data_IF_029276319655
#
_entry.id   IF_029276319655
#
_cell.length_a   1.000
_cell.length_b   1.000
_cell.length_c   1.000
_cell.angle_alpha   90.00
_cell.angle_beta   90.00
_cell.angle_gamma   90.00
#
_symmetry.space_group_name_H-M   'P 1'
#
loop_
_entity.id
_entity.type
_entity.pdbx_description
1 polymer ?
#
# COMPACT_ATOMS: atom_id res chain seq x y z
N UNK A 1 -16.90 -8.39 37.54
CA UNK A 1 -15.52 -7.85 38.55
C UNK A 1 -14.29 -8.65 38.01
N UNK A 2 -13.37 -8.54 37.38
CA UNK A 2 -11.90 -9.12 37.58
C UNK A 2 -11.08 -8.96 38.58
N UNK A 3 -10.76 -9.60 38.77
CA UNK A 3 -9.58 -9.39 39.71
C UNK A 3 -8.64 -8.93 39.34
N UNK A 4 -7.21 -7.84 40.13
CA UNK A 4 -6.05 -7.26 39.55
C UNK A 4 -5.23 -7.97 38.65
N UNK A 5 -4.81 -9.55 38.98
CA UNK A 5 -4.10 -10.08 38.46
C UNK A 5 -4.79 -10.82 37.28
N UNK A 6 -6.15 -10.87 37.42
CA UNK A 6 -6.95 -11.46 35.74
C UNK A 6 -6.41 -10.23 34.97
N UNK A 7 -7.00 -9.17 35.36
CA UNK A 7 -6.53 -7.79 34.58
C UNK A 7 -5.65 -7.55 33.93
N UNK A 8 -4.38 -7.76 35.06
CA UNK A 8 -3.12 -8.00 34.51
C UNK A 8 -2.11 -9.21 33.39
N UNK A 9 -3.61 -10.39 33.65
CA UNK A 9 -3.12 -11.35 32.44
C UNK A 9 -3.54 -10.87 31.23
N UNK A 10 -4.37 -10.20 31.26
CA UNK A 10 -5.61 -9.85 29.76
C UNK A 10 -4.42 -8.69 29.09
N UNK A 11 -3.75 -8.04 30.28
CA UNK A 11 -2.93 -7.17 29.45
C UNK A 11 -1.67 -7.61 28.90
N UNK A 12 -1.18 -8.54 29.13
CA UNK A 12 0.19 -9.56 28.61
C UNK A 12 -0.14 -10.50 27.06
N UNK A 13 -1.80 -10.72 27.27
CA UNK A 13 -1.89 -11.77 26.07
C UNK A 13 -2.26 -10.25 24.94
N UNK A 14 -2.99 -10.05 25.38
CA UNK A 14 -3.32 -8.25 24.15
C UNK A 14 -2.04 -7.80 23.66
N UNK A 15 -1.37 -7.42 24.42
CA UNK A 15 -0.42 -6.88 24.07
C UNK A 15 0.83 -7.80 23.01
N UNK A 16 0.83 -9.09 23.57
CA UNK A 16 1.48 -10.32 22.94
C UNK A 16 0.66 -10.39 21.80
N UNK A 17 -0.47 -10.46 21.33
CA UNK A 17 -1.51 -10.80 20.05
C UNK A 17 -1.40 -9.34 19.26
N UNK A 18 -1.18 -8.32 20.01
CA UNK A 18 -1.06 -7.00 18.65
C UNK A 18 -0.10 -7.02 18.24
N UNK A 19 1.36 -7.40 18.91
CA UNK A 19 2.29 -7.37 18.56
C UNK A 19 2.61 -8.57 17.16
N UNK A 20 1.85 -9.82 17.31
CA UNK A 20 1.87 -10.85 16.34
C UNK A 20 0.69 -9.91 15.20
N UNK A 21 -0.14 -9.83 15.39
CA UNK A 21 -0.96 -9.36 14.77
C UNK A 21 -1.01 -7.99 13.69
N UNK A 22 0.05 -6.87 14.12
CA UNK A 22 0.49 -5.87 13.43
C UNK A 22 1.65 -6.29 12.96
N UNK A 23 2.38 -7.03 13.14
CA UNK A 23 3.97 -7.70 12.63
C UNK A 23 3.52 -7.45 11.08
N UNK A 24 2.87 -7.63 10.22
CA UNK A 24 2.52 -7.56 8.86
C UNK A 24 2.41 -6.57 8.24
N UNK A 25 1.81 -5.59 9.37
CA UNK A 25 1.40 -4.30 8.74
C UNK A 25 2.15 -3.23 8.87
N UNK A 26 2.87 -3.12 7.48
CA UNK A 26 3.97 -2.07 7.44
C UNK A 26 3.50 -0.80 8.66
N UNK A 27 4.70 0.18 8.57
CA UNK A 27 4.97 0.91 9.75
C UNK A 27 3.80 2.36 8.60
N UNK A 28 4.44 2.74 7.78
CA UNK A 28 3.46 3.57 6.84
C UNK A 28 2.20 3.41 6.59
N UNK A 29 1.51 2.12 6.69
CA UNK A 29 0.37 1.55 6.53
C UNK A 29 -0.46 2.67 7.94
N UNK A 30 -0.44 2.91 8.83
CA UNK A 30 -0.65 3.42 9.44
C UNK A 30 -0.82 5.23 10.12
N UNK A 31 -1.31 5.44 8.39
CA UNK A 31 -1.52 7.55 8.08
C UNK A 31 -2.09 8.33 9.46
N UNK A 32 -1.02 8.38 10.33
CA UNK A 32 -1.69 9.02 11.65
C UNK A 32 -1.30 8.84 13.12
N UNK A 33 -0.90 7.62 13.33
CA UNK A 33 -0.14 7.49 14.25
C UNK A 33 1.39 7.44 14.39
N UNK A 34 2.28 7.49 15.50
CA UNK A 34 3.69 7.79 15.57
C UNK A 34 4.05 6.85 14.88
N UNK A 35 3.78 5.25 15.11
CA UNK A 35 4.30 3.96 13.52
C UNK A 35 3.67 3.05 13.73
N UNK A 36 3.45 1.86 14.35
CA UNK A 36 2.22 0.76 14.64
C UNK A 36 1.81 1.47 16.29
N UNK A 37 0.71 0.89 16.30
CA UNK A 37 -0.18 1.15 17.72
C UNK A 37 0.69 0.36 18.42
N UNK A 38 0.70 0.78 19.88
CA UNK A 38 0.95 0.27 21.10
C UNK A 38 -0.29 -0.14 21.67
N UNK A 39 -0.25 -1.14 22.68
CA UNK A 39 -1.32 -1.26 23.55
C UNK A 39 -2.07 -0.48 24.22
N UNK A 40 -1.61 0.73 24.47
CA UNK A 40 -2.51 1.86 24.81
C UNK A 40 -3.26 2.68 23.78
N UNK A 41 -2.35 2.84 22.92
CA UNK A 41 -3.39 3.51 22.02
C UNK A 41 -4.63 2.22 21.16
N UNK A 42 -4.84 1.08 21.92
CA UNK A 42 -6.22 0.17 21.08
C UNK A 42 -6.90 0.47 22.28
N UNK A 43 -6.06 0.85 23.95
CA UNK A 43 -7.01 1.07 24.93
C UNK A 43 -8.08 2.32 24.63
N UNK A 44 -7.00 3.55 24.59
CA UNK A 44 -7.40 4.55 25.53
C UNK A 44 -7.79 5.66 23.75
N UNK A 45 -7.21 5.33 22.71
CA UNK A 45 -7.45 5.88 21.02
C UNK A 45 -7.70 5.28 19.95
N UNK A 46 -8.68 5.02 20.04
CA UNK A 46 -9.65 3.70 19.27
C UNK A 46 -9.96 5.03 17.81
N UNK A 47 -10.21 6.20 18.15
CA UNK A 47 -10.63 7.49 17.24
C UNK A 47 -9.39 7.42 16.25
N UNK A 48 -8.43 7.94 16.85
CA UNK A 48 -7.13 7.58 16.06
C UNK A 48 -6.62 6.48 14.98
N UNK A 49 -7.04 5.37 15.30
CA UNK A 49 -6.63 4.01 14.85
C UNK A 49 -7.87 3.92 13.60
N UNK A 50 -8.57 4.89 13.42
CA UNK A 50 -10.10 4.68 12.49
C UNK A 50 -9.05 5.27 11.18
N UNK A 51 -9.31 4.72 10.04
CA UNK A 51 -9.29 4.87 8.55
C UNK A 51 -10.43 5.56 7.56
N UNK A 52 -11.12 6.77 8.03
CA UNK A 52 -12.05 7.52 7.46
C UNK A 52 -12.11 6.79 5.75
N UNK A 53 -10.94 6.63 4.97
CA UNK A 53 -10.90 6.41 3.55
C UNK A 53 -11.22 5.09 3.60
N UNK A 54 -11.43 4.09 4.54
CA UNK A 54 -10.91 2.68 4.15
C UNK A 54 -12.92 2.57 4.35
N UNK A 55 -12.55 1.51 3.77
CA UNK A 55 -14.57 0.43 3.65
C UNK A 55 -14.59 0.09 5.56
N UNK A 56 -15.59 0.38 5.87
CA UNK A 56 -15.85 -0.35 7.08
C UNK A 56 -15.35 -1.63 7.96
N UNK A 57 -15.73 -2.78 7.02
CA UNK A 57 -15.22 -3.96 7.00
C UNK A 57 -13.69 -4.32 6.76
N UNK A 58 -13.02 -3.07 6.21
CA UNK A 58 -11.61 -3.06 6.26
C UNK A 58 -10.62 -2.28 7.16
N UNK A 59 -11.18 -1.67 8.16
CA UNK A 59 -10.93 -1.30 9.63
C UNK A 59 -9.95 -2.03 10.24
N UNK A 60 -9.08 -1.31 11.07
CA UNK A 60 -8.15 -2.44 12.02
C UNK A 60 -8.90 -3.20 13.05
N UNK A 61 -10.12 -3.09 13.06
CA UNK A 61 -11.03 -3.46 14.03
C UNK A 61 -11.70 -5.34 13.28
N UNK A 62 -11.39 -5.01 12.01
CA UNK A 62 -11.97 -6.29 10.77
C UNK A 62 -10.46 -7.22 10.75
N UNK A 63 -9.56 -6.13 10.29
CA UNK A 63 -8.54 -6.95 10.32
C UNK A 63 -7.98 -7.33 12.03
N UNK A 64 -8.40 -7.32 12.88
CA UNK A 64 -8.02 -8.53 13.95
C UNK A 64 -9.03 -9.42 14.14
N UNK A 65 -10.54 -8.87 13.98
CA UNK A 65 -11.87 -9.97 13.61
C UNK A 65 -11.09 -11.04 12.43
N UNK A 66 -10.81 -10.67 11.57
CA UNK A 66 -10.36 -11.67 9.99
C UNK A 66 -9.23 -12.52 10.09
N UNK A 67 -8.64 -11.67 11.08
CA UNK A 67 -6.91 -12.19 11.08
C UNK A 67 -6.73 -13.35 10.98
N UNK A 68 -6.94 -14.35 10.56
CA UNK A 68 -6.50 -15.69 10.84
C UNK A 68 -7.67 -16.35 9.24
N UNK A 69 -8.49 -15.34 8.81
CA UNK A 69 -8.32 -15.30 7.39
C UNK A 69 -7.56 -14.43 6.59
N UNK A 70 -6.94 -13.92 7.06
CA UNK A 70 -5.36 -12.87 6.52
C UNK A 70 -4.53 -13.57 6.74
N UNK A 71 -4.32 -14.52 7.77
CA UNK A 71 -3.67 -15.38 7.88
C UNK A 71 -3.13 -16.79 7.10
N UNK A 72 -4.30 -16.82 6.89
CA UNK A 72 -4.56 -18.35 5.75
C UNK A 72 -4.26 -17.79 4.47
N UNK A 73 -3.90 -16.97 3.65
CA UNK A 73 -3.83 -15.94 2.72
C UNK A 73 -2.01 -16.47 2.70
N UNK A 74 -1.85 -16.15 3.92
CA UNK A 74 -0.67 -15.60 4.01
C UNK A 74 -0.15 -13.98 3.24
N UNK A 75 -1.19 -13.19 4.00
CA UNK A 75 -0.59 -11.62 3.74
C UNK A 75 -0.94 -11.22 2.18
N UNK A 76 -0.93 -12.21 1.73
CA UNK A 76 -1.23 -11.85 -0.03
C UNK A 76 -2.68 -11.98 -0.58
N UNK A 77 -2.60 -11.17 -1.25
CA UNK A 77 -4.19 -10.64 -2.02
C UNK A 77 -4.24 -12.14 -3.33
N UNK A 78 -5.72 -11.89 -3.18
CA UNK A 78 -6.10 -13.46 -3.97
C UNK A 78 -7.65 -12.65 -4.71
N UNK A 79 -8.02 -13.64 -5.57
CA UNK A 79 -8.61 -12.84 -6.71
C UNK A 79 -10.33 -14.10 -6.36
N UNK A 80 -10.06 -15.25 -6.25
CA UNK A 80 -10.89 -16.50 -6.45
C UNK A 80 -11.40 -16.81 -4.90
N UNK A 81 -10.34 -17.23 -4.34
CA UNK A 81 -10.22 -18.15 -3.08
C UNK A 81 -10.50 -17.29 -2.14
N UNK A 82 -10.00 -16.01 -1.93
CA UNK A 82 -10.45 -14.89 -1.09
C UNK A 82 -11.89 -14.43 -0.97
N UNK A 83 -12.19 -13.93 0.13
CA UNK A 83 -13.41 -13.19 0.71
C UNK A 83 -13.02 -11.61 0.18
N UNK A 84 -13.70 -11.04 -0.58
CA UNK A 84 -13.70 -9.60 -0.41
C UNK A 84 -13.10 -8.74 -0.03
N UNK A 85 -13.47 -8.37 1.19
CA UNK A 85 -12.91 -7.40 2.41
C UNK A 85 -11.50 -7.69 3.00
N UNK A 86 -11.33 -9.32 2.64
CA UNK A 86 -10.25 -9.52 3.02
C UNK A 86 -8.93 -9.10 1.86
N UNK A 87 -9.28 -9.43 1.30
CA UNK A 87 -8.54 -8.78 -0.25
C UNK A 87 -8.15 -7.61 -0.06
N UNK A 88 -9.40 -7.20 -0.20
CA UNK A 88 -9.34 -5.03 0.28
C UNK A 88 -8.55 -4.85 1.38
N UNK A 89 -8.78 -5.64 2.60
CA UNK A 89 -7.99 -5.11 3.69
C UNK A 89 -6.35 -5.77 3.30
N UNK A 90 -6.08 -6.69 2.57
CA UNK A 90 -4.16 -7.01 2.41
C UNK A 90 -4.12 -5.38 1.90
N UNK A 91 -4.91 -5.24 0.62
CA UNK A 91 -4.43 -4.14 -0.46
C UNK A 91 -4.67 -2.83 0.56
N UNK A 92 -5.35 -2.50 1.23
CA UNK A 92 -5.46 -0.54 1.66
C UNK A 92 -4.44 -1.10 2.32
N UNK A 93 -4.36 -1.79 3.24
CA UNK A 93 -3.30 -1.74 4.85
C UNK A 93 -1.54 -2.76 4.16
N UNK A 94 -1.49 -2.48 2.62
CA UNK A 94 -0.21 -2.71 2.24
C UNK A 94 0.48 -4.33 2.67
N UNK A 95 -0.09 -5.25 3.17
CA UNK A 95 0.52 -6.45 3.20
C UNK A 95 0.91 -7.38 2.39
N UNK A 96 0.41 -6.70 1.04
CA UNK A 96 1.17 -7.52 -0.25
C UNK A 96 1.61 -6.92 -0.78
N UNK A 97 3.25 -6.81 -0.60
CA UNK A 97 3.96 -5.97 -1.76
C UNK A 97 3.86 -6.09 -3.29
N UNK A 98 3.39 -7.08 -3.80
CA UNK A 98 2.86 -7.20 -4.73
C UNK A 98 1.66 -6.44 -5.41
N UNK A 99 0.80 -5.98 -4.23
CA UNK A 99 -0.28 -5.71 -4.70
C UNK A 99 -1.07 -4.63 -3.30
N UNK A 100 -0.51 -3.50 -3.47
CA UNK A 100 -0.78 -2.13 -3.02
C UNK A 100 -1.01 -1.27 -3.77
N UNK A 101 -1.68 -0.08 -3.37
CA UNK A 101 -1.42 1.03 -3.89
C UNK A 101 -0.42 2.33 -3.20
N UNK A 102 0.26 1.68 -2.58
CA UNK A 102 1.95 1.60 -1.40
C UNK A 102 2.62 2.56 -2.87
N UNK A 103 2.90 3.90 -3.01
CA UNK A 103 4.01 4.83 -3.78
C UNK A 103 5.56 4.28 -3.58
N UNK A 104 5.72 3.42 -2.42
CA UNK A 104 7.30 2.81 -1.88
C UNK A 104 6.95 1.19 -2.83
N UNK A 105 6.43 0.64 -3.25
CA UNK A 105 6.53 -0.97 -3.49
C UNK A 105 7.18 -0.22 -5.21
N UNK A 106 8.31 -1.21 -5.02
CA UNK A 106 8.70 -1.13 -6.50
C UNK A 106 7.99 -1.56 -7.47
N UNK A 107 7.42 -2.90 -7.24
CA UNK A 107 6.16 -3.35 -8.07
C UNK A 107 5.23 -2.51 -8.41
N UNK A 108 4.75 -1.80 -7.89
CA UNK A 108 3.52 -1.11 -8.13
C UNK A 108 4.36 0.04 -8.54
N UNK A 109 5.36 0.38 -8.89
CA UNK A 109 5.49 1.78 -9.82
C UNK A 109 6.10 1.29 -10.84
N UNK A 110 6.56 0.24 -10.94
CA UNK A 110 7.17 -0.49 -12.22
C UNK A 110 5.57 -0.69 -13.10
N UNK A 111 4.51 -1.37 -12.74
CA UNK A 111 3.38 -1.72 -13.40
C UNK A 111 2.76 -0.22 -13.53
N UNK A 112 2.58 0.62 -12.34
CA UNK A 112 1.89 2.03 -12.98
C UNK A 112 2.89 2.78 -14.22
N UNK A 113 4.23 2.93 -13.94
CA UNK A 113 4.85 3.39 -15.02
C UNK A 113 4.43 3.11 -16.65
N UNK A 114 4.72 1.45 -16.48
CA UNK A 114 4.60 1.05 -17.92
C UNK A 114 2.75 1.23 -18.25
N UNK A 115 1.89 1.16 -17.66
CA UNK A 115 0.44 1.43 -17.92
C UNK A 115 -0.01 2.69 -18.19
N UNK A 116 0.83 3.97 -17.44
CA UNK A 116 0.86 4.78 -17.78
C UNK A 116 1.58 5.34 -19.27
N UNK A 117 2.64 5.26 -19.52
CA UNK A 117 3.36 4.70 -21.15
C UNK A 117 2.51 4.08 -21.97
N UNK A 118 2.11 2.96 -21.80
CA UNK A 118 1.17 2.53 -22.68
C UNK A 118 0.14 3.16 -22.93
N UNK A 119 -1.04 3.54 -21.59
CA UNK A 119 -2.03 4.47 -22.04
C UNK A 119 -2.00 5.70 -22.95
N UNK A 120 -0.59 6.12 -22.86
CA UNK A 120 -0.01 7.47 -23.39
C UNK A 120 0.38 7.48 -24.58
N UNK A 121 1.14 6.24 -25.50
CA UNK A 121 1.79 6.23 -27.11
C UNK A 121 0.53 6.08 -27.61
N UNK A 122 1.13 7.58 -28.40
CA UNK A 122 -0.11 7.83 -29.95
C UNK A 122 -0.25 6.45 -30.85
N UNK A 123 -1.91 6.58 -30.57
CA UNK A 123 -2.60 5.36 -31.66
C UNK A 123 -2.67 4.49 -30.65
N UNK A 124 -2.14 3.61 -29.55
CA UNK A 124 -2.37 2.69 -28.67
C UNK A 124 -3.84 2.56 -28.00
N UNK A 125 -4.50 3.51 -27.74
CA UNK A 125 -5.36 3.23 -27.06
C UNK A 125 -6.20 3.12 -28.07
N UNK A 126 -6.44 3.54 -29.89
CA UNK A 126 -7.50 3.06 -30.34
C UNK A 126 -7.18 2.03 -31.40
N UNK A 127 -5.71 1.45 -30.85
CA UNK A 127 -5.30 0.25 -31.46
C UNK A 127 -5.98 -1.06 -30.47
N UNK A 128 -5.92 -1.15 -28.92
CA UNK A 128 -6.72 -1.19 -27.90
C UNK A 128 -7.76 -1.48 -27.95
N UNK A 129 -8.66 -0.95 -28.78
CA UNK A 129 -9.81 -0.86 -29.09
C UNK A 129 -10.48 -1.73 -30.28
N UNK A 130 -9.66 -1.42 -31.73
CA UNK A 130 -9.53 -1.76 -32.06
C UNK A 130 -9.08 -3.43 -32.18
N UNK A 131 -8.54 -4.09 -31.34
CA UNK A 131 -8.19 -5.44 -31.23
C UNK A 131 -9.16 -5.96 -30.28
N UNK A 132 -10.54 -5.07 -29.90
CA UNK A 132 -11.05 -6.05 -28.75
C UNK A 132 -9.88 -6.07 -26.85
N UNK A 133 -9.26 -5.49 -27.33
CA UNK A 133 -8.51 -5.37 -25.87
C UNK A 133 -8.84 -4.03 -24.41
N UNK A 134 -10.51 -4.02 -24.77
CA UNK A 134 -10.99 -3.18 -24.38
C UNK A 134 -11.05 -3.25 -22.74
N UNK A 135 -10.77 -4.77 -22.10
CA UNK A 135 -10.86 -5.27 -20.57
C UNK A 135 -9.37 -4.47 -20.13
N UNK A 136 -8.50 -4.82 -20.69
CA UNK A 136 -6.99 -4.36 -20.60
C UNK A 136 -7.26 -2.95 -20.72
N UNK A 137 -7.56 -2.40 -21.28
CA UNK A 137 -7.65 -0.31 -21.09
C UNK A 137 -8.37 -0.27 -19.70
N UNK A 138 -9.83 -0.74 -20.17
CA UNK A 138 -10.31 -0.85 -18.53
C UNK A 138 -9.13 -0.94 -17.54
N UNK A 139 -8.79 -2.09 -17.27
CA UNK A 139 -7.83 -2.95 -16.29
C UNK A 139 -6.41 -1.44 -15.51
N UNK A 140 -6.23 -1.36 -16.77
CA UNK A 140 -4.70 -0.17 -17.00
C UNK A 140 -5.25 1.06 -16.34
N UNK A 141 -6.77 1.67 -16.59
CA UNK A 141 -7.07 2.93 -16.42
C UNK A 141 -7.47 2.93 -15.27
N UNK A 142 -8.50 2.35 -14.70
CA UNK A 142 -8.92 2.16 -13.21
C UNK A 142 -7.86 1.76 -12.24
N UNK A 143 -6.89 1.12 -12.48
CA UNK A 143 -5.53 0.54 -12.08
C UNK A 143 -4.63 2.20 -11.37
N UNK A 144 -4.72 2.87 -12.45
CA UNK A 144 -4.07 4.19 -12.74
C UNK A 144 -4.66 5.27 -11.68
N UNK A 145 -6.06 5.38 -11.81
CA UNK A 145 -7.04 5.96 -11.13
C UNK A 145 -7.13 5.80 -9.64
N UNK A 146 -7.17 4.71 -9.24
CA UNK A 146 -6.51 4.30 -8.01
C UNK A 146 -5.84 4.59 -7.45
N UNK A 147 -4.64 4.08 -7.86
CA UNK A 147 -3.40 5.07 -7.56
C UNK A 147 -3.73 6.37 -6.86
N UNK A 148 -3.88 7.19 -8.02
CA UNK A 148 -3.86 8.66 -7.95
C UNK A 148 -4.80 9.14 -6.97
N UNK A 149 -6.16 8.55 -6.86
CA UNK A 149 -6.88 9.11 -5.15
C UNK A 149 -6.24 7.86 -4.45
N UNK A 150 -5.10 7.20 -4.09
CA UNK A 150 -4.71 6.89 -2.88
C UNK A 150 -3.84 8.05 -2.79
N UNK A 151 -2.89 8.31 -3.65
CA UNK A 151 -1.83 9.17 -3.27
C UNK A 151 -2.57 10.77 -2.76
N UNK A 152 -3.70 11.61 -3.41
CA UNK A 152 -4.00 12.63 -3.80
C UNK A 152 -4.15 13.27 -2.23
N UNK A 153 -4.53 12.76 -1.55
CA UNK A 153 -5.33 12.86 -0.13
C UNK A 153 -6.51 13.88 0.12
N UNK A 154 -6.04 14.88 -0.62
CA UNK A 154 -7.06 15.90 -0.66
C UNK A 154 -8.66 15.83 -1.19
N UNK A 155 -9.63 15.78 -0.13
CA UNK A 155 -10.47 16.45 -0.73
C UNK A 155 -11.94 15.91 -1.85
N UNK A 156 -11.41 14.71 -1.93
CA UNK A 156 -13.00 14.02 -2.40
C UNK A 156 -13.62 14.02 -1.51
N UNK A 157 -14.38 14.67 -0.81
CA UNK A 157 -15.40 14.92 -0.17
C UNK A 157 -16.07 13.70 0.55
N UNK A 158 -15.44 13.16 1.48
CA UNK A 158 -16.14 11.93 2.06
C UNK A 158 -17.73 12.67 2.26
N UNK A 159 -18.15 14.09 1.87
CA UNK A 159 -19.71 14.71 2.38
C UNK A 159 -20.30 14.50 0.94
N UNK A 160 -19.37 14.19 -0.32
CA UNK A 160 -20.69 13.86 -1.37
C UNK A 160 -20.86 12.09 -1.42
N UNK A 161 -22.47 12.35 -0.97
CA UNK A 161 -23.24 10.92 -0.77
C UNK A 161 -23.54 10.16 -2.08
N UNK A 162 -22.29 9.33 -2.44
CA UNK A 162 -22.95 8.17 -3.90
C UNK A 162 -21.90 8.45 -4.94
N UNK A 163 -20.42 9.06 -4.36
CA UNK A 163 -19.29 8.84 -5.07
C UNK A 163 -18.92 7.64 -4.58
N UNK A 164 -18.45 6.95 -5.74
CA UNK A 164 -18.14 5.17 -5.55
C UNK A 164 -16.82 5.55 -5.39
N UNK A 165 -16.03 4.88 -4.26
CA UNK A 165 -14.74 5.11 -4.32
C UNK A 165 -13.65 4.36 -5.46
N UNK A 166 -13.04 4.75 -6.17
CA UNK A 166 -12.52 4.21 -7.06
C UNK A 166 -11.58 3.23 -7.10
N UNK A 167 -11.26 3.23 -5.28
CA UNK A 167 -10.11 1.67 -5.31
C UNK A 167 -10.83 1.05 -5.11
N UNK A 168 -12.02 0.98 -4.04
CA UNK A 168 -12.69 -0.60 -3.67
C UNK A 168 -13.55 -0.45 -5.55
N UNK A 169 -14.14 0.19 -6.19
CA UNK A 169 -14.21 -0.03 -7.47
C UNK A 169 -13.75 -1.04 -8.21
N UNK A 170 -12.06 -0.35 -8.01
CA UNK A 170 -10.89 -1.08 -8.87
C UNK A 170 -10.85 -2.19 -8.27
N UNK A 171 -10.81 -2.96 -7.04
CA UNK A 171 -10.38 -3.82 -6.50
C UNK A 171 -11.52 -4.84 -6.42
N UNK A 172 -12.86 -4.71 -6.33
CA UNK A 172 -14.16 -5.34 -6.24
C UNK A 172 -14.31 -5.59 -8.11
N UNK A 173 -14.25 -5.14 -8.93
CA UNK A 173 -15.06 -5.15 -10.24
C UNK A 173 -14.02 -5.13 -11.13
N UNK A 174 -12.75 -4.47 -11.40
CA UNK A 174 -11.66 -4.51 -11.99
C UNK A 174 -10.91 -5.69 -11.93
N UNK A 175 -10.18 -6.02 -10.67
CA UNK A 175 -9.15 -6.94 -10.28
C UNK A 175 -9.35 -8.08 -10.13
N UNK A 176 -10.96 -8.43 -8.46
CA UNK A 176 -10.79 -9.09 -8.30
C UNK A 176 -12.15 -9.90 -9.15
N UNK A 177 -12.85 -9.21 -9.60
CA UNK A 177 -13.45 -9.83 -10.95
C UNK A 177 -12.95 -10.17 -12.43
N UNK A 178 -12.13 -9.59 -12.63
CA UNK A 178 -11.62 -8.96 -14.18
C UNK A 178 -10.21 -10.41 -14.01
N UNK A 179 -9.99 -9.96 -15.21
CA UNK A 179 -9.22 -11.13 -16.62
C UNK A 179 -7.35 -10.98 -15.46
N UNK A 180 -7.16 -9.65 -15.87
CA UNK A 180 -5.57 -9.44 -15.65
C UNK A 180 -4.80 -9.08 -13.87
N UNK A 181 -3.95 -9.81 -13.86
CA UNK A 181 -3.27 -9.41 -12.85
C UNK A 181 -1.78 -8.60 -12.93
N UNK A 182 -1.23 -7.51 -11.99
CA UNK A 182 -0.42 -6.77 -12.13
C UNK A 182 1.17 -8.07 -12.33
N UNK A 183 1.80 -7.42 -12.81
CA UNK A 183 3.08 -7.89 -13.24
C UNK A 183 3.56 -8.15 -11.96
N UNK A 184 4.65 -9.42 -11.82
CA UNK A 184 4.87 -9.62 -10.53
C UNK A 184 6.54 -9.37 -11.11
N UNK A 185 7.48 -8.66 -10.45
CA UNK A 185 8.87 -8.17 -11.00
C UNK A 185 9.43 -9.41 -10.01
N UNK A 186 10.44 -10.08 -10.37
CA UNK A 186 11.66 -11.22 -9.73
C UNK A 186 12.63 -11.09 -10.95
N UNK A 187 13.87 -11.44 -9.88
CA UNK A 187 15.06 -11.71 -10.70
C UNK A 187 15.67 -10.41 -11.75
N UNK A 188 15.98 -11.14 -12.53
CA UNK A 188 16.79 -10.83 -14.28
C UNK A 188 15.85 -9.53 -14.67
N UNK A 189 14.42 -9.61 -15.24
CA UNK A 189 13.54 -8.81 -15.62
C UNK A 189 13.40 -7.63 -14.40
N UNK A 190 13.17 -7.38 -13.02
CA UNK A 190 13.60 -6.53 -12.14
C UNK A 190 14.45 -5.68 -12.75
N UNK A 191 15.40 -6.55 -12.72
CA UNK A 191 17.21 -5.60 -12.72
C UNK A 191 16.75 -4.87 -14.40
N UNK A 192 16.77 -5.11 -15.36
CA UNK A 192 16.23 -4.54 -16.50
C UNK A 192 15.78 -3.79 -16.92
N UNK A 193 14.23 -3.60 -16.07
CA UNK A 193 13.12 -2.93 -15.83
C UNK A 193 14.01 -1.25 -14.93
N UNK A 194 14.65 -1.71 -13.52
CA UNK A 194 15.20 -0.57 -13.05
C UNK A 194 16.37 -0.07 -14.24
N UNK A 195 17.31 -0.58 -15.23
CA UNK A 195 18.16 -0.23 -16.09
C UNK A 195 17.03 0.96 -17.00
N UNK A 196 16.05 0.28 -17.41
CA UNK A 196 15.35 0.88 -18.42
C UNK A 196 15.20 2.11 -17.55
N UNK A 197 13.95 2.09 -16.46
CA UNK A 197 13.44 3.21 -15.91
C UNK A 197 14.98 4.22 -15.54
N UNK A 198 16.27 4.06 -15.49
CA UNK A 198 17.14 4.75 -15.12
C UNK A 198 17.26 5.42 -16.36
N UNK A 199 17.79 4.78 -17.48
CA UNK A 199 17.31 5.39 -18.98
C UNK A 199 16.95 6.36 -19.45
N UNK A 200 15.56 5.60 -18.65
CA UNK A 200 13.88 7.07 -19.53
C UNK A 200 14.29 8.37 -18.24
N UNK A 201 15.12 8.56 -16.92
CA UNK A 201 15.06 9.42 -16.04
C UNK A 201 16.12 10.60 -16.26
N UNK A 202 17.12 10.31 -17.37
CA UNK A 202 18.16 10.93 -18.00
C UNK A 202 17.42 11.52 -19.09
N UNK A 203 16.10 11.74 -19.80
CA UNK A 203 15.03 12.42 -20.26
C UNK A 203 14.10 13.00 -20.35
N UNK A 204 13.56 12.36 -18.80
CA UNK A 204 12.77 13.67 -18.40
C UNK A 204 13.67 14.95 -17.77
N UNK A 205 13.33 15.74 -17.93
CA UNK A 205 13.14 17.61 -17.44
C UNK A 205 13.38 17.28 -16.16
N UNK A 206 14.16 17.94 -15.30
CA UNK A 206 14.23 17.77 -13.88
C UNK A 206 13.15 18.74 -13.09
N UNK A 207 11.99 18.11 -12.37
CA UNK A 207 11.45 18.53 -11.60
C UNK A 207 11.26 19.97 -10.66
N UNK A 208 10.93 20.89 -10.85
CA UNK A 208 11.37 21.90 -10.61
C UNK A 208 10.96 22.72 -8.96
N UNK A 209 9.73 21.36 -8.36
CA UNK A 209 9.57 21.87 -6.76
C UNK A 209 9.46 20.05 -6.27
N UNK A 210 9.34 20.19 -5.09
CA UNK A 210 9.25 19.15 -4.05
C UNK A 210 8.60 18.10 -4.88
N UNK A 211 8.39 17.06 -4.25
CA UNK A 211 7.26 15.76 -4.67
C UNK A 211 6.39 15.80 -3.66
N UNK A 212 6.46 16.45 -2.50
CA UNK A 212 5.04 17.30 -1.93
C UNK A 212 4.41 17.94 -2.57
N UNK A 213 4.69 18.56 -3.03
CA UNK A 213 4.23 19.64 -3.72
C UNK A 213 3.97 19.63 -4.97
N UNK A 214 4.36 18.53 -5.63
CA UNK A 214 3.92 18.15 -7.03
C UNK A 214 2.61 18.14 -7.39
N UNK A 215 2.09 17.40 -6.28
CA UNK A 215 0.33 17.32 -6.61
C UNK A 215 -0.44 18.48 -6.56
N UNK A 216 0.07 19.73 -5.26
CA UNK A 216 -0.69 20.85 -5.20
C UNK A 216 -1.06 21.57 -6.73
N UNK A 217 1.14 21.44 -7.69
CA UNK A 217 0.45 22.25 -8.29
C UNK A 217 0.55 21.41 -9.89
N UNK A 218 0.12 20.70 -9.92
CA UNK A 218 -0.64 19.71 -10.57
C UNK A 218 -2.50 19.83 -10.48
N UNK A 219 -3.09 20.16 -9.38
CA UNK A 219 -3.83 20.33 -9.36
C UNK A 219 -4.21 21.93 -9.39
N UNK A 220 -3.04 22.68 -9.79
CA UNK A 220 -3.06 24.30 -10.36
C UNK A 220 -3.66 23.77 -11.84
N UNK A 221 -3.14 23.00 -12.67
CA UNK A 221 -3.40 22.91 -14.26
C UNK A 221 -4.85 22.48 -14.18
N UNK A 222 -5.08 23.31 -15.74
CA UNK A 222 -6.23 23.00 -16.57
C UNK A 222 -6.85 21.63 -16.64
N UNK A 223 -8.02 20.60 -16.86
CA UNK A 223 -8.43 19.70 -17.22
C UNK A 223 -7.54 19.54 -18.59
N UNK A 224 -7.47 20.32 -19.54
CA UNK A 224 -7.17 20.31 -20.90
C UNK A 224 -5.25 20.22 -20.95
N UNK A 225 -4.98 20.39 -20.19
CA UNK A 225 -3.35 20.35 -19.77
C UNK A 225 -2.91 19.05 -18.93
N UNK A 226 -3.82 18.23 -18.27
CA UNK A 226 -3.69 17.48 -17.82
C UNK A 226 -4.06 16.27 -18.48
N UNK A 227 -4.77 16.35 -19.44
CA UNK A 227 -4.98 15.51 -20.96
C UNK A 227 -4.22 15.41 -21.75
N UNK A 228 -3.64 16.34 -21.95
CA UNK A 228 -2.11 16.53 -23.10
C UNK A 228 -1.01 16.38 -21.84
N UNK A 229 -0.73 16.64 -21.00
CA UNK A 229 1.22 16.58 -20.52
C UNK A 229 0.68 15.55 -18.97
N UNK A 230 -0.62 14.75 -18.66
CA UNK A 230 -0.70 14.61 -17.37
C UNK A 230 0.24 13.17 -17.06
N UNK A 231 0.59 12.08 -18.07
CA UNK A 231 0.80 11.49 -18.48
C UNK A 231 2.71 11.26 -18.43
N UNK A 232 3.02 12.91 -18.44
CA UNK A 232 4.55 13.12 -18.58
C UNK A 232 4.99 13.54 -17.05
N UNK A 233 3.67 14.27 -16.39
CA UNK A 233 3.90 14.50 -14.98
C UNK A 233 4.03 13.16 -14.21
N UNK A 234 2.50 12.51 -14.35
CA UNK A 234 2.77 11.72 -13.40
C UNK A 234 4.60 10.15 -13.63
N UNK A 235 4.90 10.12 -15.36
CA UNK A 235 6.49 9.75 -15.03
C UNK A 235 6.85 10.38 -14.41
N UNK A 236 7.38 11.72 -14.52
CA UNK A 236 8.06 12.42 -13.73
C UNK A 236 8.13 12.18 -11.88
N UNK A 237 6.95 12.42 -11.45
CA UNK A 237 6.56 11.77 -10.19
C UNK A 237 6.65 10.94 -9.84
N UNK A 238 6.76 9.54 -10.70
CA UNK A 238 6.87 8.35 -10.26
C UNK A 238 8.73 8.09 -10.17
N UNK A 239 9.50 8.98 -10.71
CA UNK A 239 10.89 8.82 -11.47
C UNK A 239 11.21 9.23 -10.30
N UNK A 240 10.63 10.65 -9.80
CA UNK A 240 11.67 11.70 -8.71
C UNK A 240 11.39 10.77 -7.47
N UNK A 241 10.02 10.34 -7.09
CA UNK A 241 9.47 8.97 -5.88
C UNK A 241 10.58 8.16 -5.66
N UNK A 242 10.93 7.71 -7.32
CA UNK A 242 12.17 6.66 -7.27
C UNK A 242 13.00 6.99 -6.06
N UNK A 243 13.89 8.20 -5.93
CA UNK A 243 14.83 8.75 -5.43
C UNK A 243 14.65 9.40 -3.83
N UNK A 244 13.98 9.77 -3.76
CA UNK A 244 13.46 10.38 -2.78
C UNK A 244 13.02 8.94 -1.63
N UNK A 245 12.48 7.67 -1.93
CA UNK A 245 12.26 6.29 -1.43
C UNK A 245 13.57 5.06 -1.13
N UNK A 246 14.08 5.42 -2.43
CA UNK A 246 15.45 4.97 -1.86
C UNK A 246 16.34 5.35 -1.00
N UNK A 247 16.26 6.75 -0.85
CA UNK A 247 16.82 7.39 0.50
C UNK A 247 16.39 7.23 1.56
N UNK A 248 14.77 7.81 1.53
CA UNK A 248 14.29 7.00 2.92
C UNK A 248 14.25 5.54 3.30
N UNK A 249 14.36 4.58 2.00
CA UNK A 249 14.49 3.37 2.72
C UNK A 249 16.31 3.14 2.90
N UNK A 250 17.04 3.54 2.74
CA UNK A 250 18.34 3.61 3.13
C UNK A 250 18.69 4.09 4.50
N UNK A 251 17.86 5.33 4.55
CA UNK A 251 17.80 6.32 5.96
C UNK A 251 16.82 5.14 7.31
N UNK A 252 16.05 4.31 6.76
CA UNK A 252 15.09 3.66 7.48
C UNK A 252 16.42 2.27 7.90
N UNK A 253 17.11 1.92 6.68
CA UNK A 253 17.64 0.65 7.02
C UNK A 253 19.06 0.81 8.29
N UNK A 254 19.47 2.20 7.86
CA UNK A 254 20.77 2.93 8.65
C UNK A 254 19.84 2.71 10.26
N UNK A 255 18.86 3.80 10.24
CA UNK A 255 18.10 3.96 11.48
C UNK A 255 17.97 2.15 12.26
N UNK A 256 17.86 0.97 11.25
CA UNK A 256 17.52 -0.02 12.12
C UNK A 256 18.78 -0.77 12.14
N UNK A 257 19.83 -0.65 11.71
CA UNK A 257 21.14 -0.79 11.57
C UNK A 257 22.26 -0.12 12.90
N UNK A 258 21.99 0.79 13.27
CA UNK A 258 22.24 2.22 14.03
C UNK A 258 21.61 1.93 15.54
N UNK A 259 20.11 1.43 15.00
CA UNK A 259 19.32 0.96 16.07
C UNK A 259 20.58 0.28 17.33
N UNK A 260 20.56 0.35 18.17
CA UNK A 260 21.45 -0.59 18.61
C UNK A 260 21.27 -2.07 18.71
N UNK A 261 22.48 -3.15 18.25
CA UNK A 261 22.12 -4.59 18.84
C UNK A 261 22.10 -4.61 20.30
N UNK A 262 21.71 -3.45 21.04
CA UNK A 262 21.22 -3.60 22.51
C UNK A 262 19.90 -4.07 22.18
N UNK A 263 19.79 -5.52 21.70
CA UNK A 263 19.31 -6.51 22.36
C UNK A 263 19.60 -6.93 23.83
N UNK A 264 19.70 -5.79 24.36
CA UNK A 264 19.43 -5.64 26.10
C UNK A 264 18.10 -4.65 25.89
N UNK A 265 17.70 -4.07 24.88
CA UNK A 265 15.82 -3.65 24.84
C UNK A 265 15.04 -4.23 24.86
N UNK A 266 15.21 -5.60 23.84
CA UNK A 266 14.53 -6.71 24.09
C UNK A 266 14.84 -7.18 25.54
N UNK A 267 15.97 -7.61 25.96
CA UNK A 267 16.27 -7.80 27.32
C UNK A 267 15.10 -6.90 27.85
N UNK A 268 15.54 -5.94 28.52
CA UNK A 268 15.25 -4.56 29.25
C UNK A 268 13.82 -4.16 28.85
N UNK A 269 13.43 -4.32 27.94
CA UNK A 269 10.92 -4.24 28.02
C UNK A 269 10.83 -5.80 28.30
N UNK A 270 11.19 -6.55 28.11
CA UNK A 270 11.25 -8.01 29.21
C UNK A 270 11.92 -8.34 30.35
N UNK A 271 12.94 -7.79 30.71
CA UNK A 271 13.52 -7.50 32.14
C UNK A 271 13.20 -6.75 32.89
N UNK A 272 12.92 -5.60 32.54
CA UNK A 272 11.82 -4.51 33.04
C UNK A 272 10.58 -5.24 33.50
N UNK A 273 10.08 -6.63 32.57
CA UNK A 273 8.96 -7.19 32.91
C UNK A 273 9.47 -8.66 33.38
N UNK A 274 10.62 -8.80 34.07
CA UNK A 274 11.03 -10.28 34.52
C UNK A 274 12.02 -9.98 35.79
N UNK A 275 11.99 -8.77 36.03
CA UNK A 275 13.01 -8.34 37.52
C UNK A 275 12.17 -8.04 38.96
N UNK A 276 10.94 -8.54 38.93
CA UNK A 276 10.01 -8.99 39.98
C UNK A 276 9.26 -9.77 40.10
N UNK A 277 9.31 -10.29 41.32
CA UNK A 277 8.53 -11.44 41.75
C UNK A 277 7.18 -11.79 41.42
N UNK A 278 6.63 -10.92 40.27
CA UNK A 278 5.79 -11.01 39.23
C UNK A 278 4.71 -10.74 38.36
N UNK A 279 4.67 -10.90 37.24
CA UNK A 279 4.42 -9.55 36.13
C UNK A 279 3.68 -8.48 36.74
N UNK A 280 4.28 -7.15 36.74
CA UNK A 280 4.29 -5.99 36.79
C UNK A 280 2.27 -5.73 36.73
N UNK A 281 2.13 -5.13 37.38
CA UNK A 281 0.52 -4.74 37.78
C UNK A 281 -0.10 -3.82 36.61
N UNK A 282 -1.01 -4.17 35.93
CA UNK A 282 -1.55 -3.58 35.09
C UNK A 282 -1.70 -2.23 35.27
N UNK A 283 -1.84 -1.25 34.27
CA UNK A 283 -2.11 -0.02 34.64
C UNK A 283 -3.23 0.23 35.18
N UNK A 284 -3.15 1.23 36.15
CA UNK A 284 -3.96 1.58 36.92
C UNK A 284 -5.74 1.97 36.96
N UNK A 285 -6.25 2.28 35.14
CA UNK A 285 -6.88 2.62 34.66
C UNK A 285 -7.31 1.67 33.82
N UNK A 286 -6.49 0.55 33.62
CA UNK A 286 -7.50 -0.92 32.62
C UNK A 286 -8.55 -1.38 33.51
N UNK A 287 -9.81 -1.71 33.15
CA UNK A 287 -10.60 -1.97 33.34
C UNK A 287 -11.48 -3.33 32.64
N UNK A 288 -12.27 -4.13 33.00
CA UNK A 288 -13.25 -5.01 32.57
C UNK A 288 -14.18 -4.10 31.73
N UNK A 289 -14.44 -2.86 31.76
CA UNK A 289 -15.38 -2.27 30.83
C UNK A 289 -14.29 -1.71 29.30
N UNK A 290 -12.97 -1.15 29.70
CA UNK A 290 -12.07 -0.99 28.25
C UNK A 290 -11.92 -2.38 27.76
N UNK A 291 -11.58 -3.76 28.37
CA UNK A 291 -11.72 -5.06 27.62
C UNK A 291 -12.68 -5.58 26.43
N UNK A 292 -13.77 -5.00 27.13
CA UNK A 292 -15.02 -4.68 26.78
C UNK A 292 -15.37 -4.13 25.32
N UNK A 293 -14.40 -3.18 25.26
CA UNK A 293 -14.60 -2.06 23.73
C UNK A 293 -14.09 -3.07 22.75
N UNK A 294 -14.78 -2.42 21.67
CA UNK A 294 -15.02 -3.84 20.31
C UNK A 294 -13.29 -3.90 19.71
N UNK A 295 -12.91 -2.93 19.85
CA UNK A 295 -11.34 -3.04 18.78
C UNK A 295 -10.21 -4.20 20.09
N UNK A 296 -10.52 -3.90 21.44
CA UNK A 296 -9.89 -4.90 22.25
C UNK A 296 -10.60 -6.15 22.15
N UNK A 297 -11.84 -6.31 22.25
CA UNK A 297 -12.46 -7.61 21.85
C UNK A 297 -11.78 -8.70 20.65
N UNK A 298 -11.72 -7.57 19.41
CA UNK A 298 -11.25 -7.96 18.40
C UNK A 298 -10.20 -8.09 18.18
N UNK A 299 -9.06 -7.80 19.31
CA UNK A 299 -7.94 -7.97 19.16
C UNK A 299 -7.79 -9.62 20.22
N UNK A 300 -8.57 -9.61 21.02
CA UNK A 300 -8.59 -10.62 21.73
C UNK A 300 -8.74 -11.84 20.98
N UNK A 301 -9.04 -11.84 19.65
CA UNK A 301 -9.51 -12.91 18.80
C UNK A 301 -8.31 -14.80 18.63
N UNK A 302 -8.53 -15.20 19.22
CA UNK A 302 -7.34 -16.26 19.48
C UNK A 302 -7.17 -16.52 17.74
N UNK A 303 -5.50 -16.64 17.68
CA UNK A 303 -5.09 -16.73 16.59
C UNK A 303 -4.78 -18.50 16.33
N UNK A 304 -5.55 -19.30 15.37
CA UNK A 304 -5.17 -20.34 15.21
C UNK A 304 -3.70 -20.70 14.48
N UNK A 305 -3.56 -21.90 15.20
CA UNK A 305 -2.07 -22.96 15.17
C UNK A 305 -1.34 -23.11 14.16
N UNK A 306 -2.98 -23.95 13.13
CA UNK A 306 -2.79 -24.70 12.16
C UNK A 306 -3.39 -23.66 11.50
N UNK A 307 -3.17 -23.12 10.39
CA UNK A 307 -3.93 -22.46 9.31
C UNK A 307 -3.56 -22.97 8.17
N UNK A 308 -4.72 -23.80 7.35
CA UNK A 308 -4.60 -24.17 6.09
C UNK A 308 -4.68 -23.57 4.74
N UNK A 309 -2.88 -23.45 4.74
CA UNK A 309 -2.96 -22.47 3.19
C UNK A 309 -4.03 -22.13 1.93
N UNK A 310 -4.24 -20.90 1.66
CA UNK A 310 -5.26 -21.10 0.57
C UNK A 310 -4.03 -21.31 -0.71
N UNK A 311 -4.47 -21.99 -2.04
CA UNK A 311 -3.85 -23.02 -2.45
C UNK A 311 -3.63 -21.09 -3.77
N UNK A 312 -2.53 -21.27 -4.13
CA UNK A 312 -2.55 -20.25 -5.20
C UNK A 312 -2.25 -20.35 -6.49
N UNK A 313 -3.78 -19.74 -7.10
CA UNK A 313 -4.01 -19.77 -8.39
C UNK A 313 -3.04 -19.05 -9.19
N UNK A 314 -2.59 -19.21 -10.19
CA UNK A 314 -2.28 -18.72 -11.58
C UNK A 314 -2.71 -17.74 -12.42
N UNK A 315 -3.18 -16.64 -12.45
CA UNK A 315 -3.74 -15.52 -13.19
C UNK A 315 -2.72 -14.62 -14.13
N UNK A 316 -3.21 -14.94 -15.33
CA UNK A 316 -2.57 -13.98 -16.58
C UNK A 316 -2.35 -12.68 -15.42
N UNK A 317 -1.11 -12.37 -15.72
CA UNK A 317 -0.27 -10.81 -15.91
C UNK A 317 -1.08 -10.33 -17.22
N UNK A 318 -1.43 -8.83 -17.23
CA UNK A 318 -1.81 -8.13 -18.14
C UNK A 318 -0.94 -7.69 -18.93
N UNK A 319 1.13 -7.97 -19.17
CA UNK A 319 1.52 -8.51 -19.86
C UNK A 319 2.90 -9.07 -19.17
N UNK A 320 3.49 -9.65 -20.52
CA UNK A 320 4.10 -10.57 -19.09
C UNK A 320 5.97 -9.99 -19.26
N UNK A 321 6.40 -10.09 -18.00
CA UNK A 321 7.53 -9.68 -17.84
C UNK A 321 8.71 -9.56 -19.01
N UNK A 322 8.66 -10.48 -19.71
CA UNK A 322 9.64 -10.13 -21.29
C UNK A 322 8.94 -9.01 -21.85
N UNK A 323 8.16 -9.11 -22.24
CA UNK A 323 7.36 -8.46 -23.36
C UNK A 323 7.21 -6.65 -22.92
N UNK A 324 7.26 -7.01 -21.69
CA UNK A 324 7.46 -5.74 -20.54
C UNK A 324 8.72 -4.87 -20.27
N UNK A 325 9.58 -5.36 -20.25
CA UNK A 325 11.00 -5.08 -20.44
C UNK A 325 11.00 -4.48 -21.75
N UNK A 326 10.96 -5.46 -23.05
CA UNK A 326 10.59 -5.18 -24.60
C UNK A 326 10.24 -3.50 -24.92
N UNK A 327 9.26 -3.70 -24.53
CA UNK A 327 8.25 -2.07 -24.39
C UNK A 327 8.80 -1.45 -23.55
N UNK A 328 9.26 -1.36 -22.73
CA UNK A 328 9.84 0.01 -22.06
C UNK A 328 11.18 -0.30 -22.47
N UNK A 329 12.52 -0.62 -22.82
CA UNK A 329 13.44 -0.51 -23.88
C UNK A 329 13.20 0.27 -25.07
N UNK A 330 12.53 -0.48 -26.08
CA UNK A 330 11.73 0.38 -27.51
C UNK A 330 11.11 1.57 -27.05
N UNK A 331 10.11 2.13 -26.20
CA UNK A 331 9.83 2.84 -25.67
C UNK A 331 10.85 4.15 -25.18
N UNK A 332 11.85 3.43 -24.59
CA UNK A 332 12.70 4.78 -24.18
C UNK A 332 13.31 5.25 -25.65
N UNK A 333 14.00 4.61 -26.47
CA UNK A 333 13.88 5.23 -27.38
C UNK A 333 13.05 6.25 -28.39
N UNK A 334 11.77 6.29 -28.28
CA UNK A 334 10.80 7.05 -28.83
C UNK A 334 10.83 8.55 -27.98
N UNK A 335 11.36 9.59 -29.11
CA UNK A 335 11.77 10.71 -29.14
C UNK A 335 10.26 11.42 -29.21
N UNK A 336 8.86 10.95 -28.97
CA UNK A 336 8.08 11.18 -28.68
C UNK A 336 7.36 11.47 -27.73
N UNK A 337 7.64 10.70 -26.48
CA UNK A 337 7.53 11.20 -25.23
C UNK A 337 8.65 12.31 -24.73
N UNK A 338 9.23 12.08 -25.04
CA UNK A 338 9.96 13.54 -24.74
C UNK A 338 9.64 15.11 -25.57
N UNK A 339 9.24 14.71 -26.57
CA UNK A 339 8.88 16.19 -27.58
C UNK A 339 7.27 16.30 -27.00
N UNK A 340 6.57 15.31 -25.89
CA UNK A 340 5.43 16.08 -25.05
C UNK A 340 5.92 16.21 -23.79
N UNK A 341 7.34 16.13 -23.26
CA UNK A 341 8.20 17.01 -22.15
C UNK A 341 8.20 18.44 -23.05
N UNK A 342 8.80 18.43 -24.14
CA UNK A 342 8.97 19.51 -24.68
C UNK A 342 7.85 20.71 -25.00
N UNK A 343 7.71 21.91 -24.21
CA UNK A 343 6.79 23.14 -23.84
C UNK A 343 5.77 23.00 -22.98
N UNK A 344 6.31 22.11 -21.81
CA UNK A 344 5.31 22.31 -20.37
C UNK A 344 5.88 23.27 -19.59
N UNK A 345 4.67 24.27 -19.74
CA UNK A 345 4.78 25.58 -19.36
C UNK A 345 4.64 25.48 -17.93
N UNK A 346 4.22 24.60 -17.12
CA UNK A 346 4.34 24.25 -15.55
C UNK A 346 5.82 23.58 -14.85
N UNK A 347 6.70 23.50 -15.93
CA UNK A 347 8.48 22.75 -16.19
C UNK A 347 9.06 24.55 -16.70
N UNK A 348 8.67 25.25 -17.35
CA UNK A 348 9.31 25.99 -17.62
C UNK A 348 9.24 27.29 -17.07
#
# INVERSE_FOLDING_TARGET
MLTNDELAQHHYELARLLEIKIKKIPKRAFRGARGKPTIIDIYKDTGALYMPQYHENCQLLNVFESYNDILASNFTARKKEQNMFTTMTIWLWQMDRNHSFSTRSDNIRRNLLLMILKLNTPGEQDRMVREGETQLRTFMTRFVSSWISYIDRNEWDHNTPGEEDVRQSFLTWTWQNGQYDLIQWKNTPAKRMDAAIKALKRLVPPQRFSVEDFWIHARQQPAAEFEQHGAAWALQYLVYMENEEKQTEKDERREAAEAPVETDDLADDLASMAMGNGPPPPPAWLSEEVLQRPLVRALATPIQEVVQPLQKEFLPFWMSTAASVEYMEKSVEMASIIGRLEGMTFLE
#
